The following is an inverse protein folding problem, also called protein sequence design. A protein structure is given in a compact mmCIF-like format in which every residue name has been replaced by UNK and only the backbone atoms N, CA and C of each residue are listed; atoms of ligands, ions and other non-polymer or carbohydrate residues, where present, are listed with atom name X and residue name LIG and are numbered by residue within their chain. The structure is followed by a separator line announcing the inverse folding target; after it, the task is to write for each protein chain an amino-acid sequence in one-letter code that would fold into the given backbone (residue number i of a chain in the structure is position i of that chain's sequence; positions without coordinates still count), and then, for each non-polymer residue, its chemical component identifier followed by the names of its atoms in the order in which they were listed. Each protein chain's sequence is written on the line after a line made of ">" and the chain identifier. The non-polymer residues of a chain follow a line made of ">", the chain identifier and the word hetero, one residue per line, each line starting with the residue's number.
data_IF_936423047517
#
_entry.id   IF_936423047517
#
_cell.length_a   1.000
_cell.length_b   1.000
_cell.length_c   1.000
_cell.angle_alpha   90.00
_cell.angle_beta   90.00
_cell.angle_gamma   90.00
#
_symmetry.space_group_name_H-M   'P 1'
#
loop_
_entity.id
_entity.type
_entity.pdbx_description
1 polymer ?
#
# COMPACT_ATOMS: atom_id res chain seq x y z
N UNK A 1 -6.85 -30.05 -56.91
CA UNK A 1 -8.29 -29.30 -56.68
C UNK A 1 -7.77 -28.55 -55.62
N UNK A 2 -7.75 -27.51 -55.30
CA UNK A 2 -7.25 -26.69 -54.55
C UNK A 2 -6.45 -26.38 -52.74
N UNK A 3 -5.79 -26.33 -52.82
CA UNK A 3 -4.68 -25.65 -51.75
C UNK A 3 -5.43 -24.33 -50.61
N UNK A 4 -5.42 -24.25 -49.21
CA UNK A 4 -5.73 -23.31 -48.75
C UNK A 4 -5.05 -22.76 -47.81
N UNK A 5 -4.72 -21.91 -47.63
CA UNK A 5 -3.29 -21.62 -46.73
C UNK A 5 -3.89 -20.52 -45.78
N UNK A 6 -4.28 -20.94 -44.66
CA UNK A 6 -4.48 -19.55 -43.59
C UNK A 6 -3.50 -18.42 -43.77
N UNK A 7 -3.67 -17.21 -44.23
CA UNK A 7 -3.40 -16.01 -44.08
C UNK A 7 -2.63 -15.46 -42.50
N UNK A 8 -1.34 -15.44 -42.03
CA UNK A 8 -0.90 -14.76 -40.75
C UNK A 8 -0.77 -13.55 -40.97
N UNK A 9 -1.45 -12.75 -40.55
CA UNK A 9 -0.99 -11.16 -40.34
C UNK A 9 0.47 -11.02 -39.67
N UNK A 10 1.09 -10.18 -39.99
CA UNK A 10 2.79 -9.72 -39.88
C UNK A 10 2.81 -8.78 -38.20
N UNK A 11 1.30 -8.37 -37.68
CA UNK A 11 1.82 -7.49 -36.35
C UNK A 11 2.34 -8.57 -35.30
N UNK A 12 2.43 -9.98 -35.13
CA UNK A 12 2.32 -10.68 -33.84
C UNK A 12 4.20 -11.19 -34.02
N UNK A 13 5.03 -11.06 -35.15
CA UNK A 13 6.97 -11.11 -34.87
C UNK A 13 7.10 -9.68 -34.05
N UNK A 14 6.64 -8.66 -34.73
CA UNK A 14 7.26 -7.48 -34.02
C UNK A 14 7.27 -7.02 -32.55
N UNK A 15 6.76 -7.47 -31.78
CA UNK A 15 5.88 -7.59 -29.62
C UNK A 15 6.96 -8.70 -29.86
N UNK A 16 7.57 -9.46 -30.41
CA UNK A 16 8.52 -10.95 -29.77
C UNK A 16 9.87 -10.63 -29.80
N UNK A 17 10.10 -9.56 -30.79
CA UNK A 17 11.46 -8.88 -30.40
C UNK A 17 12.00 -7.67 -29.34
N UNK A 18 11.19 -7.07 -28.72
CA UNK A 18 10.87 -6.01 -27.64
C UNK A 18 11.35 -6.54 -26.60
N UNK A 19 11.59 -7.51 -26.06
CA UNK A 19 11.59 -8.51 -24.83
C UNK A 19 12.95 -8.91 -24.38
N UNK A 20 13.94 -8.63 -25.68
CA UNK A 20 15.71 -9.09 -25.43
C UNK A 20 16.55 -7.88 -25.54
N UNK A 21 16.63 -7.28 -24.28
CA UNK A 21 18.14 -6.53 -23.81
C UNK A 21 18.14 -5.69 -22.98
N UNK A 22 18.99 -5.86 -21.72
CA UNK A 22 18.94 -4.74 -21.04
C UNK A 22 19.30 -3.33 -20.95
N UNK A 23 19.32 -2.58 -19.85
CA UNK A 23 20.84 -2.17 -19.44
C UNK A 23 20.25 -0.13 -20.09
N UNK A 24 21.07 0.83 -19.32
CA UNK A 24 21.46 1.86 -19.83
C UNK A 24 20.27 2.81 -19.10
N UNK A 25 20.99 4.01 -18.42
CA UNK A 25 20.53 5.14 -18.31
C UNK A 25 21.06 5.91 -19.42
N UNK A 26 20.25 6.85 -19.76
CA UNK A 26 20.94 8.31 -20.22
C UNK A 26 21.09 8.12 -21.97
N UNK A 27 20.22 9.04 -22.73
CA UNK A 27 20.57 10.49 -23.46
C UNK A 27 19.01 11.47 -23.37
N UNK A 28 18.62 12.50 -22.71
CA UNK A 28 19.41 14.01 -23.40
C UNK A 28 19.75 14.07 -24.59
N UNK A 29 19.11 15.24 -25.19
CA UNK A 29 19.24 16.40 -26.05
C UNK A 29 19.35 15.56 -26.88
N UNK A 30 18.35 16.37 -28.40
CA UNK A 30 18.33 17.22 -29.56
C UNK A 30 16.91 17.20 -29.73
N UNK A 31 16.39 18.40 -30.01
CA UNK A 31 16.48 19.29 -31.01
C UNK A 31 15.68 20.84 -30.46
N UNK A 32 16.24 21.84 -30.53
CA UNK A 32 15.76 23.08 -30.84
C UNK A 32 16.81 24.06 -31.28
N UNK A 33 16.60 24.59 -32.50
CA UNK A 33 16.63 25.79 -33.16
C UNK A 33 16.32 25.55 -34.66
N UNK A 34 15.07 26.21 -34.95
CA UNK A 34 15.10 27.37 -36.40
C UNK A 34 13.88 27.97 -36.26
N UNK A 35 13.46 29.62 -36.05
CA UNK A 35 13.23 30.48 -37.28
C UNK A 35 13.22 31.72 -35.98
N UNK A 36 13.72 32.95 -36.53
CA UNK A 36 13.58 34.29 -36.03
C UNK A 36 12.87 35.26 -37.32
N UNK A 37 12.14 36.16 -36.98
CA UNK A 37 11.79 37.29 -37.37
C UNK A 37 10.64 37.22 -38.36
N UNK A 38 9.67 37.56 -38.25
CA UNK A 38 9.51 39.12 -38.66
C UNK A 38 7.65 39.28 -38.32
N UNK A 39 7.76 40.78 -38.21
CA UNK A 39 6.22 41.57 -37.73
C UNK A 39 5.21 41.83 -38.47
N UNK A 40 4.25 42.07 -38.16
CA UNK A 40 3.01 42.65 -37.85
C UNK A 40 2.11 42.92 -37.01
N UNK A 41 1.84 44.56 -36.68
CA UNK A 41 0.46 44.80 -35.92
C UNK A 41 -0.71 44.52 -36.85
N UNK A 42 -1.71 44.67 -36.07
CA UNK A 42 -2.68 45.90 -35.35
C UNK A 42 -3.79 44.93 -34.18
N UNK A 43 -4.56 45.96 -33.40
CA UNK A 43 -4.81 46.91 -33.44
C UNK A 43 -5.79 47.18 -31.72
N UNK A 44 -5.46 48.05 -31.17
CA UNK A 44 -5.79 48.31 -29.56
C UNK A 44 -7.57 48.30 -29.90
N UNK A 45 -8.19 48.07 -28.73
CA UNK A 45 -9.80 48.35 -28.10
C UNK A 45 -9.23 48.73 -26.90
N UNK A 46 -9.02 49.94 -26.32
CA UNK A 46 -9.02 50.32 -24.84
C UNK A 46 -10.37 49.88 -23.82
N UNK A 47 -10.63 49.31 -23.09
CA UNK A 47 -11.67 49.30 -21.70
C UNK A 47 -10.87 49.60 -20.93
N UNK A 48 -11.32 50.81 -20.35
CA UNK A 48 -10.94 51.57 -19.08
C UNK A 48 -11.11 50.77 -17.72
N UNK A 49 -9.94 50.89 -16.63
CA UNK A 49 -10.18 51.25 -15.18
C UNK A 49 -11.36 50.68 -14.32
N UNK A 50 -11.28 49.12 -14.12
CA UNK A 50 -12.08 48.98 -12.75
C UNK A 50 -10.58 48.13 -12.13
N UNK A 51 -9.60 49.09 -11.27
CA UNK A 51 -9.24 48.55 -10.56
C UNK A 51 -9.16 48.94 -8.88
N UNK A 52 -10.13 48.03 -8.39
CA UNK A 52 -10.42 48.00 -6.98
C UNK A 52 -10.04 46.26 -6.31
N UNK A 53 -8.73 46.59 -5.55
CA UNK A 53 -7.90 45.67 -4.70
C UNK A 53 -8.10 44.37 -5.10
N UNK A 54 -6.79 43.97 -6.00
CA UNK A 54 -6.52 42.58 -6.26
C UNK A 54 -5.91 42.53 -4.72
N UNK A 55 -6.25 41.83 -4.01
CA UNK A 55 -5.46 41.17 -2.80
C UNK A 55 -4.60 40.62 -3.47
N UNK A 56 -3.36 40.62 -2.05
CA UNK A 56 -2.02 40.17 -2.85
C UNK A 56 -2.10 38.23 -2.91
N UNK A 57 -1.89 37.48 -3.91
CA UNK A 57 -1.69 36.30 -4.41
C UNK A 57 -1.51 35.51 -2.99
N UNK A 58 -1.95 35.04 -2.70
CA UNK A 58 -1.52 34.08 -1.51
C UNK A 58 -0.45 33.01 -1.94
N UNK A 59 0.03 33.12 -0.51
CA UNK A 59 1.23 32.06 -1.02
C UNK A 59 0.87 30.48 -0.66
N UNK A 60 1.89 29.79 -0.97
CA UNK A 60 1.64 28.56 -0.50
C UNK A 60 1.28 28.42 1.31
N UNK A 61 2.27 28.59 1.59
CA UNK A 61 2.18 29.18 3.64
C UNK A 61 0.85 29.71 3.89
N UNK A 62 0.20 30.83 3.41
CA UNK A 62 -0.98 31.93 4.01
C UNK A 62 -1.97 30.42 3.69
N UNK A 63 -2.15 30.03 2.71
CA UNK A 63 -2.94 28.85 2.30
C UNK A 63 -3.12 27.76 3.85
N UNK A 64 -1.78 27.44 3.61
CA UNK A 64 -1.73 26.47 4.79
C UNK A 64 -2.26 27.16 6.32
N UNK A 65 -1.78 28.25 6.91
CA UNK A 65 -2.20 28.67 8.11
C UNK A 65 -3.86 29.28 7.72
N UNK A 66 -4.70 29.88 6.57
CA UNK A 66 -5.74 29.70 7.14
C UNK A 66 -6.36 28.67 7.27
N UNK A 67 -6.36 27.22 6.49
CA UNK A 67 -6.43 26.07 6.55
C UNK A 67 -6.57 25.59 8.04
N UNK A 68 -5.26 26.10 8.65
CA UNK A 68 -5.17 25.66 9.96
C UNK A 68 -5.72 26.36 11.12
N UNK A 69 -6.33 27.60 10.45
CA UNK A 69 -7.22 28.63 11.75
C UNK A 69 -8.81 27.92 11.50
N UNK A 70 -9.13 27.63 10.20
CA UNK A 70 -10.20 27.26 9.95
C UNK A 70 -10.65 25.67 10.69
N UNK A 71 -9.56 24.90 10.79
CA UNK A 71 -9.79 23.76 11.50
C UNK A 71 -10.14 23.38 12.86
N UNK A 72 -9.26 24.66 13.29
CA UNK A 72 -9.33 24.93 14.92
C UNK A 72 -10.67 25.53 14.99
N UNK A 73 -10.96 26.79 13.89
CA UNK A 73 -12.68 26.97 14.23
C UNK A 73 -13.67 25.91 14.24
N UNK A 74 -13.22 25.02 13.18
CA UNK A 74 -14.66 23.69 13.26
C UNK A 74 -14.11 22.52 14.05
N UNK A 75 -12.97 22.73 15.10
CA UNK A 75 -12.34 21.53 16.28
C UNK A 75 -13.48 22.13 17.08
N UNK A 76 -13.00 23.71 17.87
CA UNK A 76 -13.34 23.88 18.44
C UNK A 76 -15.47 24.60 18.89
N UNK A 77 -15.71 24.72 17.74
CA UNK A 77 -17.05 25.29 17.54
C UNK A 77 -18.37 24.85 16.94
N UNK A 78 -18.61 23.44 17.91
CA UNK A 78 -19.98 22.79 16.91
C UNK A 78 -20.91 23.25 17.29
N UNK A 79 -21.05 24.37 18.13
CA UNK A 79 -22.19 24.84 19.34
C UNK A 79 -22.65 26.03 18.05
N UNK A 80 -21.86 26.57 16.90
CA UNK A 80 -22.13 27.88 16.48
C UNK A 80 -23.35 27.40 15.65
N UNK A 81 -24.07 28.68 14.71
CA UNK A 81 -25.58 28.47 14.00
C UNK A 81 -24.76 27.84 12.97
N UNK A 82 -25.70 27.27 12.25
CA UNK A 82 -25.59 26.61 10.83
C UNK A 82 -24.47 27.37 9.85
N UNK A 83 -25.17 28.63 9.52
CA UNK A 83 -24.84 29.81 8.28
C UNK A 83 -23.72 29.71 8.45
N UNK A 84 -22.86 30.01 9.68
CA UNK A 84 -22.03 30.64 9.94
C UNK A 84 -20.69 29.22 9.49
N UNK A 85 -21.34 28.40 10.03
CA UNK A 85 -20.64 27.03 10.43
C UNK A 85 -20.20 26.13 8.48
N UNK A 86 -21.32 26.59 7.79
CA UNK A 86 -20.86 26.30 6.86
C UNK A 86 -20.45 27.44 5.60
N UNK A 87 -20.63 28.40 5.80
CA UNK A 87 -19.54 29.96 4.99
C UNK A 87 -17.92 28.82 5.68
N UNK A 88 -17.70 28.76 6.60
CA UNK A 88 -16.25 27.84 7.26
C UNK A 88 -15.97 26.80 6.72
N UNK A 89 -16.68 25.67 6.42
CA UNK A 89 -16.69 24.42 5.90
C UNK A 89 -16.21 24.94 4.71
N UNK A 90 -17.38 25.81 4.07
CA UNK A 90 -16.83 25.83 1.93
C UNK A 90 -15.94 26.40 2.12
N UNK A 91 -15.02 27.19 2.77
CA UNK A 91 -13.65 28.53 3.08
C UNK A 91 -12.15 27.46 3.05
N UNK A 92 -12.80 26.52 3.50
CA UNK A 92 -11.59 25.14 4.19
C UNK A 92 -11.59 24.46 2.89
N UNK A 93 -12.90 24.08 2.63
CA UNK A 93 -13.12 22.96 1.16
C UNK A 93 -12.30 23.73 0.16
N UNK A 94 -12.14 25.00 -0.31
CA UNK A 94 -11.24 25.24 -1.07
C UNK A 94 -10.44 25.62 -0.60
N UNK A 95 -9.36 26.20 0.42
CA UNK A 95 -8.21 25.48 0.95
C UNK A 95 -7.43 24.21 0.60
N UNK A 96 -8.50 23.61 1.02
CA UNK A 96 -8.00 21.73 0.80
C UNK A 96 -7.58 21.41 -0.75
N UNK A 97 -8.58 22.17 -1.27
CA UNK A 97 -8.34 22.12 -2.93
C UNK A 97 -7.48 22.92 -3.57
N UNK A 98 -7.48 24.02 -3.03
CA UNK A 98 -6.35 24.79 -3.12
C UNK A 98 -4.94 24.51 -3.36
N UNK A 99 -4.70 23.83 -1.86
CA UNK A 99 -3.37 22.78 -1.59
C UNK A 99 -2.85 21.85 -2.17
N UNK A 100 -4.35 21.41 -2.84
CA UNK A 100 -4.37 20.32 -3.91
C UNK A 100 -3.58 20.59 -4.73
N UNK A 101 -4.48 21.74 -5.50
CA UNK A 101 -3.94 22.57 -6.88
C UNK A 101 -2.29 22.27 -6.84
N UNK A 102 -1.73 23.17 -5.56
CA UNK A 102 -0.15 23.01 -5.87
C UNK A 102 0.57 21.63 -5.80
N UNK A 103 -0.05 20.74 -5.36
CA UNK A 103 0.92 19.59 -4.85
C UNK A 103 0.61 18.64 -6.34
N UNK A 104 0.08 18.60 -7.17
CA UNK A 104 -0.76 18.06 -8.45
C UNK A 104 -0.55 18.95 -9.67
N UNK A 105 -0.54 20.20 -9.10
CA UNK A 105 -1.37 21.18 -10.73
C UNK A 105 -2.46 20.91 -10.61
N UNK A 106 -3.12 21.76 -12.10
CA UNK A 106 -3.97 22.19 -12.37
C UNK A 106 -4.91 21.91 -13.82
N UNK A 107 -3.85 20.83 -14.45
CA UNK A 107 -3.74 20.40 -16.15
C UNK A 107 -3.39 21.14 -16.65
N UNK A 108 -3.17 22.74 -16.59
CA UNK A 108 -3.00 23.78 -17.54
C UNK A 108 -1.01 23.57 -16.84
N UNK A 109 -1.01 23.72 -15.72
CA UNK A 109 0.64 23.96 -14.73
C UNK A 109 0.64 22.83 -14.29
N UNK A 110 2.06 22.13 -14.46
CA UNK A 110 2.74 21.22 -13.97
C UNK A 110 3.09 21.91 -12.37
N UNK A 111 3.06 21.36 -11.35
CA UNK A 111 3.37 21.49 -9.99
C UNK A 111 5.31 21.92 -9.73
N UNK A 112 4.78 23.66 -8.73
CA UNK A 112 5.92 24.28 -8.65
C UNK A 112 6.95 23.78 -7.92
N UNK A 113 8.32 23.03 -7.93
CA UNK A 113 8.65 22.52 -6.77
C UNK A 113 9.35 23.39 -5.54
N UNK A 114 9.34 24.33 -6.11
CA UNK A 114 9.72 25.43 -4.25
C UNK A 114 8.23 25.76 -3.96
N UNK A 115 7.23 26.10 -4.43
CA UNK A 115 5.96 26.04 -3.62
C UNK A 115 4.95 24.74 -3.07
N UNK A 116 5.25 23.90 -3.62
CA UNK A 116 5.26 22.20 -2.70
C UNK A 116 6.04 22.42 -2.09
N UNK A 117 7.56 22.88 -1.46
CA UNK A 117 8.35 23.02 -0.64
C UNK A 117 7.92 23.86 0.49
N UNK A 118 7.70 24.99 0.54
CA UNK A 118 7.08 26.07 1.35
C UNK A 118 5.47 25.73 1.91
N UNK A 119 4.95 25.19 0.79
CA UNK A 119 3.26 24.19 1.19
C UNK A 119 3.62 23.14 2.55
N UNK A 120 4.53 22.21 2.63
CA UNK A 120 5.27 20.96 2.94
C UNK A 120 5.43 22.04 4.44
N UNK A 121 6.30 22.66 4.53
CA UNK A 121 7.02 23.02 5.55
C UNK A 121 6.30 24.14 6.25
N UNK A 122 5.39 24.76 5.85
CA UNK A 122 4.42 25.00 6.96
C UNK A 122 3.11 24.45 7.28
N UNK A 123 2.82 22.87 6.72
CA UNK A 123 1.65 22.40 6.39
C UNK A 123 2.19 21.32 8.11
N UNK A 124 3.56 21.35 8.19
CA UNK A 124 4.27 20.04 8.94
C UNK A 124 5.01 21.35 10.18
N UNK A 125 4.69 22.57 10.46
CA UNK A 125 5.29 23.40 11.23
C UNK A 125 4.14 23.31 12.88
N UNK A 126 3.52 23.22 12.63
CA UNK A 126 2.37 23.48 13.46
C UNK A 126 1.44 22.03 13.64
N UNK A 127 0.20 22.23 14.12
CA UNK A 127 -0.60 21.15 14.53
C UNK A 127 -1.59 20.89 13.23
N UNK A 128 -1.42 21.66 11.91
CA UNK A 128 -2.16 21.12 11.05
C UNK A 128 -2.27 19.76 10.41
N UNK A 129 -1.66 18.94 11.00
CA UNK A 129 -2.14 17.59 10.33
C UNK A 129 -2.78 16.97 11.16
N UNK A 130 -2.42 17.46 12.22
CA UNK A 130 -3.48 16.79 13.33
C UNK A 130 -4.55 17.01 13.70
N UNK A 131 -4.99 18.33 13.60
CA UNK A 131 -6.06 18.62 13.11
C UNK A 131 -6.87 18.66 12.08
N UNK A 132 -6.39 18.32 11.20
CA UNK A 132 -6.84 17.67 9.79
C UNK A 132 -7.38 16.28 9.91
N UNK A 133 -6.76 15.43 10.99
CA UNK A 133 -6.97 13.81 11.12
C UNK A 133 -8.31 14.44 12.00
N UNK A 134 -8.19 14.74 13.02
CA UNK A 134 -9.43 15.45 14.12
C UNK A 134 -10.62 15.46 13.81
N UNK A 135 -10.28 16.68 12.27
CA UNK A 135 -11.78 17.12 11.57
C UNK A 135 -12.41 16.35 10.56
N UNK A 136 -11.47 15.40 9.80
CA UNK A 136 -11.49 14.83 8.47
C UNK A 136 -13.48 14.18 9.31
N UNK A 137 -13.92 13.83 9.52
CA UNK A 137 -15.12 13.33 9.80
C UNK A 137 -15.81 14.40 9.75
N UNK A 138 -15.78 15.33 9.89
CA UNK A 138 -16.53 16.60 10.26
C UNK A 138 -16.72 17.02 9.01
N UNK A 139 -15.94 16.61 7.49
CA UNK A 139 -15.67 17.23 6.46
C UNK A 139 -16.54 16.55 5.16
N UNK A 140 -17.04 17.28 3.99
CA UNK A 140 -17.75 16.47 3.45
C UNK A 140 -16.88 15.77 2.08
N UNK A 141 -17.73 14.50 2.06
CA UNK A 141 -17.23 13.33 1.10
C UNK A 141 -16.23 13.97 0.28
N UNK A 142 -16.24 15.21 -0.52
CA UNK A 142 -15.36 15.45 -0.91
C UNK A 142 -14.08 15.88 -0.70
N UNK A 143 -13.87 17.12 -0.02
CA UNK A 143 -13.01 16.94 0.67
C UNK A 143 -12.40 16.33 1.65
N UNK A 144 -13.00 15.24 2.42
CA UNK A 144 -12.50 14.03 2.63
C UNK A 144 -11.39 13.51 2.01
N UNK A 145 -11.61 13.44 0.66
CA UNK A 145 -10.98 12.48 -0.77
C UNK A 145 -9.89 13.98 -0.90
N UNK A 146 -10.34 14.96 -1.54
CA UNK A 146 -8.96 16.06 -1.31
C UNK A 146 -8.18 16.01 -0.28
N UNK A 147 -8.38 16.14 0.93
CA UNK A 147 -7.33 16.01 2.19
C UNK A 147 -6.95 14.64 1.80
N UNK A 148 -7.29 13.94 1.69
CA UNK A 148 -6.62 12.57 1.53
C UNK A 148 -5.25 12.59 0.68
N UNK A 149 -5.39 13.00 -0.49
CA UNK A 149 -4.53 13.13 -1.73
C UNK A 149 -3.46 14.12 -1.40
N UNK A 150 -3.99 15.50 -1.15
CA UNK A 150 -3.02 16.22 0.15
C UNK A 150 -1.94 15.59 1.06
N UNK A 151 -2.22 14.34 2.00
CA UNK A 151 -1.74 14.04 3.14
C UNK A 151 -0.56 13.46 1.86
N UNK A 152 -1.38 12.25 1.45
CA UNK A 152 -0.49 11.09 0.60
C UNK A 152 0.62 11.88 -0.21
N UNK A 153 0.52 12.91 -1.09
CA UNK A 153 1.56 13.76 -1.34
C UNK A 153 2.32 14.34 -0.41
N UNK A 154 2.19 14.61 0.71
CA UNK A 154 3.08 15.27 1.54
C UNK A 154 3.84 15.11 2.19
N UNK A 155 3.44 13.30 2.54
CA UNK A 155 4.36 12.40 3.25
C UNK A 155 5.59 11.94 2.31
N UNK A 156 5.43 12.26 1.08
CA UNK A 156 6.49 11.96 -0.14
C UNK A 156 7.52 13.30 -0.22
N UNK A 157 7.22 14.61 0.02
CA UNK A 157 7.92 15.43 -0.11
C UNK A 157 9.31 15.57 0.17
N UNK A 158 10.20 15.85 -0.03
CA UNK A 158 11.54 16.52 0.11
C UNK A 158 11.78 18.29 0.48
N UNK A 159 11.86 18.20 1.52
CA UNK A 159 12.56 19.86 1.35
C UNK A 159 13.60 19.91 2.41
N UNK A 160 14.62 20.59 1.77
CA UNK A 160 15.94 20.36 1.79
C UNK A 160 16.66 19.30 1.69
N UNK A 161 16.32 18.31 0.88
CA UNK A 161 16.46 16.53 0.94
C UNK A 161 16.27 16.19 2.05
N UNK A 162 15.30 16.56 3.03
CA UNK A 162 15.00 16.21 4.04
C UNK A 162 13.27 15.77 3.59
N UNK A 163 12.72 14.56 4.70
CA UNK A 163 11.33 14.14 4.47
C UNK A 163 10.40 14.90 5.97
N UNK A 164 10.69 16.02 6.15
CA UNK A 164 9.90 16.93 7.51
C UNK A 164 8.40 15.82 7.79
N UNK A 165 7.93 15.26 6.87
CA UNK A 165 6.99 14.60 7.66
C UNK A 165 7.67 13.28 8.79
N UNK A 166 8.29 12.90 8.24
CA UNK A 166 8.98 11.88 9.08
C UNK A 166 8.93 12.34 10.76
N UNK A 167 10.02 13.37 10.63
CA UNK A 167 10.09 14.32 11.66
C UNK A 167 9.06 14.67 12.74
N UNK A 168 7.89 15.24 11.71
CA UNK A 168 6.84 15.73 12.29
C UNK A 168 6.45 14.33 12.98
N UNK A 169 6.25 13.65 12.50
CA UNK A 169 5.44 11.84 13.03
C UNK A 169 6.03 11.36 14.02
N UNK A 170 7.11 11.45 13.91
CA UNK A 170 8.12 10.91 15.18
C UNK A 170 8.08 11.68 16.66
N UNK A 171 7.16 12.77 16.48
CA UNK A 171 7.08 13.94 17.33
C UNK A 171 5.42 13.90 17.64
N UNK A 172 4.95 13.15 17.20
CA UNK A 172 3.54 12.77 16.92
C UNK A 172 3.29 11.40 16.88
N UNK A 173 3.35 10.85 17.46
CA UNK A 173 3.32 9.51 17.50
C UNK A 173 1.27 8.54 17.87
N UNK A 174 0.62 9.42 18.08
CA UNK A 174 -0.55 9.15 18.64
C UNK A 174 -1.31 9.29 17.70
N UNK A 175 -1.11 10.39 16.67
CA UNK A 175 -1.66 10.24 15.71
C UNK A 175 -1.83 8.92 14.79
N UNK A 176 -1.07 7.99 14.80
CA UNK A 176 -1.21 6.78 14.59
C UNK A 176 -2.08 6.24 15.01
N UNK A 177 -2.27 6.23 16.35
CA UNK A 177 -2.96 5.07 17.14
C UNK A 177 -4.85 6.16 16.39
N UNK A 178 -5.17 7.00 16.14
CA UNK A 178 -5.85 8.30 15.71
C UNK A 178 -6.63 7.27 14.64
N UNK A 179 -5.86 7.22 13.65
CA UNK A 179 -5.77 6.51 12.20
C UNK A 179 -5.78 5.01 12.33
N UNK A 180 -5.21 4.27 13.19
CA UNK A 180 -5.33 2.59 13.09
C UNK A 180 -6.93 2.40 13.78
N UNK A 181 -7.38 3.23 14.83
CA UNK A 181 -8.68 3.05 15.30
C UNK A 181 -9.49 3.25 14.71
N UNK A 182 -9.25 4.40 13.38
CA UNK A 182 -10.64 4.60 13.09
C UNK A 182 -11.06 3.39 11.53
N UNK A 183 -10.57 2.97 11.35
CA UNK A 183 -11.14 1.47 10.91
C UNK A 183 -12.46 0.55 11.60
N UNK A 184 -13.00 1.79 13.19
CA UNK A 184 -13.83 1.18 13.61
C UNK A 184 -14.89 2.37 13.28
N UNK A 185 -14.81 3.35 12.25
CA UNK A 185 -15.82 3.85 12.31
C UNK A 185 -15.80 3.64 10.31
N UNK A 186 -17.08 3.31 9.64
CA UNK A 186 -17.22 2.87 8.89
C UNK A 186 -17.22 4.12 7.64
N UNK A 187 -17.82 5.12 8.04
CA UNK A 187 -17.57 6.48 7.08
C UNK A 187 -16.39 7.18 6.48
N UNK A 188 -15.36 6.97 7.80
CA UNK A 188 -13.49 7.42 7.76
C UNK A 188 -12.71 6.34 7.36
N UNK A 189 -12.79 4.87 7.81
CA UNK A 189 -12.16 3.90 7.55
C UNK A 189 -11.18 3.63 6.65
N UNK A 190 -11.53 4.09 5.07
CA UNK A 190 -10.88 3.93 3.86
C UNK A 190 -10.02 5.07 3.95
N UNK A 191 -10.33 6.18 4.36
CA UNK A 191 -9.73 7.76 4.49
C UNK A 191 -8.41 7.64 5.26
N UNK A 192 -9.08 7.00 6.90
CA UNK A 192 -7.67 6.69 7.65
C UNK A 192 -6.85 6.05 7.21
N UNK A 193 -7.20 4.56 6.57
CA UNK A 193 -6.74 3.75 6.05
C UNK A 193 -5.69 4.01 4.67
N UNK A 194 -5.90 4.88 4.06
CA UNK A 194 -5.07 5.57 3.36
C UNK A 194 -4.09 6.58 3.83
N UNK A 195 -4.50 7.38 4.88
CA UNK A 195 -3.78 7.85 5.46
C UNK A 195 -1.98 7.64 6.12
N UNK A 196 -2.76 6.03 6.73
CA UNK A 196 -2.25 5.24 7.79
C UNK A 196 -1.06 5.08 6.70
N UNK A 197 -0.90 4.29 5.51
CA UNK A 197 -0.53 3.89 4.58
C UNK A 197 0.69 4.74 4.12
N UNK A 198 0.35 5.97 3.86
CA UNK A 198 1.19 6.70 3.44
C UNK A 198 2.02 7.27 4.50
N UNK A 199 1.64 7.36 6.21
CA UNK A 199 2.55 7.57 7.32
C UNK A 199 3.79 6.31 7.26
N UNK A 200 3.26 4.73 7.23
CA UNK A 200 4.02 3.66 7.55
C UNK A 200 4.91 3.69 6.40
N UNK A 201 4.90 4.42 5.38
CA UNK A 201 6.53 4.71 4.51
C UNK A 201 7.31 4.85 4.96
N UNK A 202 7.39 5.51 6.45
CA UNK A 202 8.38 5.82 6.88
C UNK A 202 9.26 5.05 8.49
N UNK A 203 10.48 3.92 8.18
CA UNK A 203 10.24 3.27 9.05
C UNK A 203 10.10 3.20 10.59
N UNK A 204 10.35 4.31 10.59
CA UNK A 204 10.05 4.68 12.51
C UNK A 204 8.69 4.45 12.76
N UNK A 205 7.95 5.03 11.70
CA UNK A 205 6.43 4.69 11.92
C UNK A 205 5.73 3.81 11.67
N UNK A 206 6.41 3.10 10.54
CA UNK A 206 6.29 1.40 10.52
C UNK A 206 6.58 0.43 12.28
N UNK A 207 7.65 0.70 12.67
CA UNK A 207 8.03 0.38 13.42
C UNK A 207 7.16 0.98 14.77
N UNK A 208 6.45 1.87 15.29
CA UNK A 208 6.01 1.98 16.12
C UNK A 208 4.31 1.55 15.97
N UNK A 209 3.56 1.33 15.14
CA UNK A 209 2.61 0.52 14.76
C UNK A 209 2.35 -0.83 15.20
N UNK A 210 3.59 -1.64 14.31
CA UNK A 210 4.26 -3.13 14.47
C UNK A 210 4.26 -3.18 16.24
N UNK A 211 4.89 -2.46 16.93
CA UNK A 211 4.95 -2.65 18.22
C UNK A 211 3.86 -2.31 19.57
N UNK A 212 2.69 -1.85 18.93
CA UNK A 212 1.86 -1.20 19.41
C UNK A 212 0.68 -2.32 19.54
N UNK A 213 0.15 -2.17 21.19
CA UNK A 213 -1.39 -2.97 21.53
C UNK A 213 -2.60 -3.00 20.70
N UNK A 214 -2.01 -2.20 19.34
CA UNK A 214 -3.10 -1.56 17.97
C UNK A 214 -2.98 -2.83 16.81
N UNK A 215 -2.05 -3.47 16.79
CA UNK A 215 -1.39 -4.20 15.59
C UNK A 215 -2.46 -5.63 15.90
N UNK A 216 -2.84 -6.00 16.96
CA UNK A 216 -3.68 -6.69 17.11
C UNK A 216 -5.23 -6.82 16.35
N UNK A 217 -5.47 -5.26 16.48
CA UNK A 217 -6.93 -5.00 15.78
C UNK A 217 -6.56 -5.17 14.04
N UNK A 218 -5.85 -5.12 13.66
CA UNK A 218 -5.90 -5.88 12.26
C UNK A 218 -6.17 -7.28 12.05
N UNK A 219 -5.96 -7.77 12.63
CA UNK A 219 -6.89 -9.70 12.96
C UNK A 219 -8.56 -9.19 12.99
N UNK A 220 -9.11 -8.55 13.52
CA UNK A 220 -10.61 -8.38 13.41
C UNK A 220 -11.10 -7.55 12.25
N UNK A 221 -10.03 -6.33 12.08
CA UNK A 221 -10.42 -5.19 10.75
C UNK A 221 -10.32 -6.03 9.62
N UNK A 222 -9.16 -6.70 9.30
CA UNK A 222 -9.33 -7.81 8.16
C UNK A 222 -10.35 -8.68 7.60
N UNK A 223 -11.18 -8.74 8.67
CA UNK A 223 -12.15 -9.81 8.99
C UNK A 223 -13.74 -9.15 9.47
N UNK A 224 -13.79 -7.21 8.76
CA UNK A 224 -14.96 -6.75 8.94
C UNK A 224 -15.86 -6.84 8.02
N UNK A 225 -17.45 -7.33 8.12
CA UNK A 225 -18.15 -7.55 6.80
C UNK A 225 -18.24 -6.50 5.96
N UNK A 226 -17.91 -5.72 6.06
CA UNK A 226 -17.47 -4.26 4.55
C UNK A 226 -16.31 -5.04 4.20
N UNK A 227 -16.55 -5.58 2.91
CA UNK A 227 -15.19 -5.96 1.63
C UNK A 227 -14.62 -4.68 1.80
N UNK A 228 -15.14 -3.42 1.66
CA UNK A 228 -13.65 -2.61 0.91
C UNK A 228 -12.55 -2.26 2.34
N UNK A 229 -13.21 -1.93 2.92
CA UNK A 229 -12.62 -1.48 4.77
C UNK A 229 -11.78 -3.06 4.97
N UNK A 230 -12.48 -4.44 4.96
CA UNK A 230 -11.82 -5.51 5.44
C UNK A 230 -10.80 -4.84 4.16
N UNK A 231 -10.76 -5.40 3.41
CA UNK A 231 -9.90 -5.36 2.11
C UNK A 231 -8.79 -4.12 2.52
N UNK A 232 -8.88 -3.37 2.51
CA UNK A 232 -8.08 -2.30 2.62
C UNK A 232 -7.35 -2.21 3.72
N UNK A 233 -7.86 -2.64 5.07
CA UNK A 233 -6.87 -2.97 6.14
C UNK A 233 -6.26 -4.10 6.22
N UNK A 234 -6.42 -5.37 5.37
CA UNK A 234 -5.41 -6.12 4.93
C UNK A 234 -4.45 -5.74 3.51
N UNK A 235 -4.89 -5.02 3.10
CA UNK A 235 -3.80 -4.17 2.20
C UNK A 235 -2.57 -3.38 3.23
N UNK A 236 -3.69 -2.95 4.39
CA UNK A 236 -2.22 -1.92 5.36
C UNK A 236 -1.25 -2.97 6.31
N UNK A 237 -2.23 -4.13 6.41
CA UNK A 237 -1.61 -5.33 7.60
C UNK A 237 -0.49 -5.58 6.77
N UNK A 238 -0.86 -6.31 5.18
CA UNK A 238 0.35 -6.40 4.40
C UNK A 238 1.44 -5.39 3.94
N UNK A 239 1.27 -4.20 4.31
CA UNK A 239 2.40 -3.20 3.78
C UNK A 239 3.42 -3.41 4.69
N UNK A 240 2.51 -3.06 6.38
CA UNK A 240 3.19 -3.73 7.50
C UNK A 240 4.30 -4.74 7.80
N UNK A 241 3.44 -5.64 7.27
CA UNK A 241 4.67 -7.01 7.23
C UNK A 241 5.47 -6.96 6.05
N UNK A 242 5.59 -6.43 4.97
CA UNK A 242 6.36 -6.77 4.21
C UNK A 242 7.87 -5.17 3.33
N UNK A 243 6.78 -4.31 3.87
CA UNK A 243 7.90 -2.86 3.80
C UNK A 243 9.02 -3.01 4.29
N UNK A 244 9.31 -2.74 5.52
CA UNK A 244 10.37 -2.42 6.37
C UNK A 244 11.06 -3.59 6.85
N UNK A 245 11.90 -4.47 5.47
CA UNK A 245 12.24 -6.06 5.87
C UNK A 245 12.71 -6.17 6.95
N UNK A 246 13.98 -5.77 7.80
CA UNK A 246 14.43 -5.25 8.80
C UNK A 246 14.06 -5.30 10.49
N UNK A 247 12.79 -4.22 10.05
CA UNK A 247 12.09 -3.97 10.87
C UNK A 247 10.97 -5.38 11.61
N UNK A 248 10.68 -5.59 10.35
CA UNK A 248 9.37 -6.79 10.32
C UNK A 248 10.13 -7.74 10.67
N UNK A 249 11.01 -8.24 10.27
CA UNK A 249 12.21 -9.48 11.09
C UNK A 249 12.31 -9.51 12.30
N UNK A 250 13.12 -8.40 12.92
CA UNK A 250 13.04 -8.24 14.53
C UNK A 250 11.31 -8.41 14.85
N UNK A 251 10.57 -7.70 14.69
CA UNK A 251 9.33 -7.39 15.27
C UNK A 251 8.73 -9.17 14.70
N UNK A 252 8.97 -9.90 13.98
CA UNK A 252 8.14 -11.44 14.29
C UNK A 252 9.01 -12.46 14.92
N UNK A 253 10.76 -11.79 14.99
CA UNK A 253 11.24 -12.71 15.72
C UNK A 253 11.04 -12.67 17.63
N UNK A 254 10.98 -11.17 18.04
CA UNK A 254 10.71 -11.11 19.04
C UNK A 254 9.03 -11.57 19.33
N UNK A 255 8.19 -11.80 18.26
CA UNK A 255 6.94 -12.00 18.73
C UNK A 255 5.99 -12.87 18.16
N UNK A 256 7.20 -13.81 18.02
CA UNK A 256 6.40 -15.17 17.21
C UNK A 256 5.50 -16.12 17.90
N UNK A 257 5.62 -15.72 19.31
CA UNK A 257 5.11 -17.18 19.95
C UNK A 257 3.38 -16.52 19.85
N UNK A 258 2.74 -14.97 19.85
CA UNK A 258 1.76 -14.40 20.02
C UNK A 258 1.04 -14.36 18.20
N UNK A 259 2.17 -13.93 17.56
CA UNK A 259 1.87 -13.72 16.51
C UNK A 259 1.36 -14.65 15.56
N UNK A 260 1.91 -16.21 15.10
CA UNK A 260 1.72 -16.65 14.38
C UNK A 260 1.18 -17.61 14.89
N UNK A 261 0.54 -18.06 16.11
CA UNK A 261 -0.71 -18.62 16.49
C UNK A 261 -1.58 -17.75 16.34
N UNK A 262 -1.75 -16.91 16.11
CA UNK A 262 -3.17 -15.72 15.88
C UNK A 262 -3.61 -15.34 15.20
N UNK A 263 -2.20 -15.68 13.84
CA UNK A 263 -2.11 -15.28 12.34
C UNK A 263 -2.74 -16.88 11.54
N UNK A 264 -2.65 -17.94 12.34
CA UNK A 264 -2.91 -19.28 11.80
C UNK A 264 -3.95 -19.88 12.40
N UNK A 265 -4.85 -19.13 12.94
CA UNK A 265 -5.87 -19.89 14.01
C UNK A 265 -7.43 -18.25 13.20
N UNK A 266 -6.88 -17.07 13.04
CA UNK A 266 -7.81 -15.75 12.70
C UNK A 266 -7.99 -16.04 11.18
N UNK A 267 -6.59 -16.09 10.07
CA UNK A 267 -6.52 -15.86 9.14
C UNK A 267 -6.44 -17.35 8.08
N UNK A 268 -5.30 -18.08 8.48
CA UNK A 268 -4.97 -19.15 7.55
C UNK A 268 -6.50 -20.06 7.71
N UNK A 269 -7.12 -20.47 9.12
CA UNK A 269 -8.49 -21.10 9.38
C UNK A 269 -9.34 -19.96 9.62
N UNK A 270 -9.61 -19.38 8.65
CA UNK A 270 -10.87 -17.98 8.37
C UNK A 270 -11.87 -18.95 7.58
N UNK A 271 -13.04 -19.16 7.74
CA UNK A 271 -14.39 -19.53 6.92
C UNK A 271 -14.23 -18.65 5.66
N UNK A 272 -14.26 -17.54 5.56
CA UNK A 272 -13.68 -16.57 4.88
C UNK A 272 -12.76 -16.85 3.46
N UNK A 273 -13.01 -17.53 2.20
CA UNK A 273 -12.20 -17.56 1.11
C UNK A 273 -11.16 -17.01 1.10
N UNK A 274 -11.75 -15.24 1.00
CA UNK A 274 -10.81 -14.12 0.36
C UNK A 274 -9.84 -14.19 1.50
N UNK A 275 -9.86 -13.69 2.95
CA UNK A 275 -9.15 -13.88 3.72
C UNK A 275 -8.11 -15.22 3.86
N UNK A 276 -8.70 -16.08 3.75
CA UNK A 276 -7.93 -17.26 3.67
C UNK A 276 -6.76 -17.35 2.64
N UNK A 277 -7.29 -16.73 1.63
CA UNK A 277 -6.25 -16.88 0.16
C UNK A 277 -5.00 -15.54 0.25
N UNK A 278 -5.75 -14.74 0.91
CA UNK A 278 -4.32 -13.26 1.10
C UNK A 278 -3.38 -13.83 2.36
N UNK A 279 -4.05 -14.27 3.13
CA UNK A 279 -2.89 -15.02 4.35
C UNK A 279 -1.89 -16.02 4.10
N UNK A 280 -2.27 -16.58 3.49
CA UNK A 280 -1.66 -18.10 3.01
C UNK A 280 -0.51 -17.54 2.07
N UNK A 281 -0.89 -16.77 0.92
CA UNK A 281 0.09 -15.72 0.28
C UNK A 281 0.81 -14.82 1.17
N UNK A 282 0.16 -14.36 1.64
CA UNK A 282 1.21 -13.00 2.98
C UNK A 282 2.12 -14.11 3.92
N UNK A 283 1.65 -14.96 3.75
CA UNK A 283 2.75 -16.22 4.90
C UNK A 283 3.88 -16.38 3.84
N UNK A 284 3.45 -16.66 2.92
CA UNK A 284 4.83 -16.94 1.67
C UNK A 284 5.60 -16.33 1.89
N UNK A 285 4.93 -14.42 1.29
CA UNK A 285 5.70 -13.08 1.08
C UNK A 285 6.87 -13.33 2.82
N UNK A 286 5.87 -13.84 3.95
CA UNK A 286 7.04 -13.28 4.96
C UNK A 286 8.11 -14.54 4.88
N UNK A 287 7.96 -15.77 4.64
CA UNK A 287 8.99 -16.67 5.20
C UNK A 287 9.78 -16.58 3.92
N UNK A 288 9.42 -16.43 2.47
CA UNK A 288 10.48 -16.63 1.51
C UNK A 288 11.31 -15.23 1.70
N UNK A 289 11.28 -14.41 2.41
CA UNK A 289 12.00 -12.89 2.95
C UNK A 289 13.38 -13.52 3.18
N UNK A 290 14.51 -13.29 2.76
CA UNK A 290 15.61 -13.65 3.29
C UNK A 290 15.98 -12.95 4.84
N UNK A 291 15.49 -11.71 4.98
CA UNK A 291 15.31 -11.50 6.45
C UNK A 291 14.79 -12.23 7.88
N UNK A 292 13.61 -12.86 6.74
CA UNK A 292 12.89 -13.95 7.60
C UNK A 292 13.29 -14.98 8.38
N UNK A 293 14.50 -15.42 7.83
CA UNK A 293 15.66 -16.81 7.49
C UNK A 293 15.12 -17.40 9.12
N UNK A 294 15.21 -17.10 9.97
CA UNK A 294 15.34 -17.23 11.59
C UNK A 294 13.93 -17.61 11.60
N UNK A 295 12.71 -17.10 11.57
CA UNK A 295 11.48 -16.90 11.57
C UNK A 295 11.14 -18.30 10.43
N UNK A 296 11.43 -18.09 9.53
CA UNK A 296 11.37 -19.21 8.56
C UNK A 296 11.72 -20.93 9.04
N UNK A 297 13.24 -20.81 9.57
CA UNK A 297 13.36 -21.89 9.79
C UNK A 297 12.45 -22.49 11.16
N UNK A 298 11.99 -21.75 11.92
CA UNK A 298 11.46 -21.79 13.28
C UNK A 298 9.66 -22.26 12.71
N UNK A 299 9.22 -21.51 11.79
CA UNK A 299 7.78 -21.88 11.54
C UNK A 299 8.00 -23.35 10.57
N UNK A 300 8.95 -23.68 10.04
CA UNK A 300 8.73 -24.71 9.27
C UNK A 300 9.45 -26.08 9.84
N UNK A 301 9.84 -25.95 10.98
CA UNK A 301 9.95 -26.73 11.99
C UNK A 301 8.87 -27.20 12.77
N UNK A 302 7.95 -26.60 12.77
CA UNK A 302 6.56 -26.55 13.93
C UNK A 302 5.41 -27.94 12.62
N UNK A 303 5.38 -28.97 13.96
CA UNK A 303 3.71 -29.54 13.49
C UNK A 303 2.84 -29.37 12.91
N UNK A 304 2.02 -28.34 14.19
CA UNK A 304 1.32 -28.04 13.70
C UNK A 304 1.26 -27.32 12.37
N UNK A 305 1.76 -26.28 12.29
CA UNK A 305 2.18 -25.40 11.10
C UNK A 305 1.96 -25.99 10.06
N UNK A 306 2.99 -27.43 9.90
CA UNK A 306 3.04 -28.03 8.26
C UNK A 306 1.13 -29.19 8.38
N UNK A 307 0.91 -29.20 9.88
CA UNK A 307 -0.95 -30.05 9.72
C UNK A 307 -1.55 -28.76 9.02
N UNK A 308 -1.12 -27.25 9.36
CA UNK A 308 -2.84 -26.20 8.44
C UNK A 308 -2.08 -26.12 6.96
N UNK A 309 -0.92 -26.00 6.70
CA UNK A 309 -0.45 -26.20 5.61
C UNK A 309 -0.89 -27.50 4.82
N UNK A 310 -1.16 -28.83 5.10
CA UNK A 310 -1.79 -29.72 4.34
C UNK A 310 -2.94 -29.98 4.46
N UNK A 311 -3.71 -29.33 5.16
CA UNK A 311 -5.06 -29.13 4.91
C UNK A 311 -5.10 -28.19 4.43
N UNK A 312 -4.47 -26.89 3.91
CA UNK A 312 -4.92 -25.73 2.61
C UNK A 312 -4.69 -26.11 1.37
N UNK A 313 -3.68 -27.49 1.03
CA UNK A 313 -3.46 -28.51 0.11
C UNK A 313 -4.20 -29.15 -0.24
N UNK A 314 -5.10 -29.28 0.21
CA UNK A 314 -6.39 -30.09 0.00
C UNK A 314 -7.73 -29.44 0.11
N UNK A 315 -7.72 -28.10 0.22
CA UNK A 315 -8.97 -27.62 -0.10
C UNK A 315 -9.12 -27.80 -1.95
N UNK A 316 -10.58 -27.17 -2.25
CA UNK A 316 -11.20 -27.24 -3.47
C UNK A 316 -10.55 -26.11 -4.66
N UNK A 317 -9.83 -25.06 -3.71
CA UNK A 317 -9.84 -23.97 -4.74
C UNK A 317 -7.75 -24.20 -5.16
N UNK A 318 -7.70 -24.63 -6.62
CA UNK A 318 -6.79 -23.83 -6.78
C UNK A 318 -5.61 -23.36 -6.68
N UNK A 319 -6.11 -22.26 -6.32
CA UNK A 319 -5.86 -20.85 -5.93
C UNK A 319 -4.92 -20.73 -4.35
N UNK A 320 -5.47 -21.28 -3.79
CA UNK A 320 -5.06 -21.74 -2.20
C UNK A 320 -4.59 -23.03 -2.04
N UNK A 321 -4.45 -23.82 -2.82
CA UNK A 321 -3.62 -25.25 -3.01
C UNK A 321 -2.61 -25.04 -3.93
N UNK A 322 -2.18 -23.59 -4.63
CA UNK A 322 -0.86 -23.09 -5.05
C UNK A 322 -0.22 -22.29 -3.97
N UNK A 323 -1.06 -21.29 -3.51
CA UNK A 323 -0.22 -20.38 -2.48
C UNK A 323 0.38 -21.22 -1.44
N UNK A 324 -0.38 -22.59 -0.75
CA UNK A 324 -0.02 -23.58 0.09
C UNK A 324 0.91 -24.42 -0.15
N UNK A 325 1.01 -24.61 -1.66
CA UNK A 325 2.42 -25.14 -2.13
C UNK A 325 3.61 -24.83 -1.68
N UNK A 326 3.44 -23.52 -2.29
CA UNK A 326 4.70 -22.43 -2.46
C UNK A 326 5.18 -22.49 -0.61
N UNK A 327 4.27 -22.11 0.44
CA UNK A 327 4.83 -22.53 2.11
C UNK A 327 5.20 -23.99 2.15
N UNK A 328 4.32 -25.11 1.84
CA UNK A 328 4.69 -27.01 1.80
C UNK A 328 6.02 -27.20 1.39
N UNK A 329 6.44 -26.51 0.23
CA UNK A 329 7.60 -26.71 -0.26
C UNK A 329 8.91 -26.49 0.53
N UNK A 330 8.68 -25.37 1.35
CA UNK A 330 9.98 -24.57 2.48
C UNK A 330 9.78 -26.00 3.38
N UNK A 331 9.19 -26.78 4.21
CA UNK A 331 9.22 -27.73 5.16
C UNK A 331 9.74 -28.90 4.43
N UNK A 332 9.51 -29.05 3.15
CA UNK A 332 10.20 -30.51 2.33
C UNK A 332 11.40 -30.38 2.09
N UNK A 333 11.61 -29.06 2.06
CA UNK A 333 13.01 -28.88 1.33
C UNK A 333 13.97 -28.31 2.63
N UNK A 334 13.37 -28.20 4.00
CA UNK A 334 14.16 -28.29 5.02
C UNK A 334 14.94 -29.18 5.54
N UNK A 335 17.05 -28.73 5.53
CA UNK A 335 17.40 -29.90 5.54
C UNK A 335 17.63 -30.58 7.55
N UNK A 336 17.32 -29.74 7.96
CA UNK A 336 16.91 -30.13 9.42
C UNK A 336 16.07 -30.58 10.41
N UNK A 337 14.83 -31.29 9.34
CA UNK A 337 13.59 -31.70 9.42
C UNK A 337 13.35 -32.11 11.09
N UNK A 338 12.24 -31.57 11.82
CA UNK A 338 12.30 -32.22 12.96
C UNK A 338 11.42 -34.08 12.93
N UNK A 339 11.72 -34.76 13.79
CA UNK A 339 11.30 -36.33 13.80
C UNK A 339 9.95 -36.40 13.18
N UNK A 340 9.40 -35.41 13.99
CA UNK A 340 7.66 -35.69 14.07
C UNK A 340 7.57 -35.05 12.58
N UNK A 341 7.53 -34.09 11.87
CA UNK A 341 7.67 -33.64 10.54
C UNK A 341 7.77 -34.79 9.54
N UNK A 342 9.02 -35.59 9.66
CA UNK A 342 9.60 -36.57 8.79
C UNK A 342 8.08 -37.81 9.01
N UNK A 343 7.98 -38.27 10.19
CA UNK A 343 7.21 -38.97 10.39
C UNK A 343 5.65 -38.70 9.92
N UNK A 344 5.53 -37.64 9.76
CA UNK A 344 4.18 -37.09 9.44
C UNK A 344 4.56 -36.97 7.50
N UNK A 345 5.22 -36.73 6.98
CA UNK A 345 6.07 -37.03 5.64
C UNK A 345 5.39 -38.65 4.74
N UNK A 346 6.34 -39.23 5.85
CA UNK A 346 6.56 -40.62 5.23
C UNK A 346 5.19 -41.06 5.79
N UNK A 347 4.65 -41.19 6.80
CA UNK A 347 3.36 -41.73 7.09
C UNK A 347 1.91 -41.08 5.56
N UNK A 348 1.96 -40.27 5.72
CA UNK A 348 0.95 -39.42 4.15
C UNK A 348 1.57 -39.97 2.83
N UNK A 349 2.47 -40.02 2.81
CA UNK A 349 3.81 -39.89 1.47
C UNK A 349 2.67 -40.43 0.28
N UNK A 350 2.35 -41.82 -0.18
CA UNK A 350 1.69 -42.20 -0.80
C UNK A 350 0.16 -41.13 -1.32
N UNK A 351 -0.11 -41.01 -0.75
CA UNK A 351 -0.99 -39.76 -0.60
C UNK A 351 -0.60 -38.25 -1.08
N UNK A 352 0.60 -37.56 -0.32
CA UNK A 352 0.75 -36.41 -1.44
C UNK A 352 1.63 -36.75 -1.98
N UNK A 353 1.95 -37.61 -2.96
CA UNK A 353 2.79 -37.68 -4.26
C UNK A 353 1.03 -37.85 -5.07
N UNK A 354 0.19 -38.48 -4.51
CA UNK A 354 -0.61 -38.80 -5.59
C UNK A 354 -1.67 -37.31 -6.21
N UNK A 355 -1.35 -36.36 -4.77
CA UNK A 355 -2.35 -35.01 -5.09
C UNK A 355 -1.20 -34.13 -5.94
N UNK A 356 -0.08 -34.62 -5.22
CA UNK A 356 1.23 -33.31 -6.32
C UNK A 356 0.73 -33.82 -7.64
N UNK A 357 0.92 -35.00 -8.05
CA UNK A 357 0.89 -35.79 -9.81
C UNK A 357 -0.83 -35.15 -9.73
N UNK A 358 -1.79 -35.10 -9.79
CA UNK A 358 -3.04 -34.77 -9.80
C UNK A 358 -3.16 -33.33 -10.21
N UNK A 359 -1.79 -32.31 -9.72
CA UNK A 359 -1.78 -30.79 -9.16
C UNK A 359 -1.36 -30.47 -10.60
N UNK A 360 -2.38 -30.09 -11.34
CA UNK A 360 -1.95 -28.86 -12.56
C UNK A 360 -2.80 -27.87 -12.42
N UNK A 361 -1.80 -26.86 -13.36
CA UNK A 361 -2.37 -25.16 -13.32
C UNK A 361 -3.14 -24.85 -14.56
N UNK A 362 -3.87 -24.10 -14.76
CA UNK A 362 -4.19 -23.97 -16.09
C UNK A 362 -3.40 -23.31 -16.82
N UNK A 363 -1.72 -22.89 -16.13
CA UNK A 363 -1.37 -21.98 -17.38
C UNK A 363 -0.06 -22.90 -17.53
N UNK A 364 0.79 -23.02 -18.24
CA UNK A 364 2.22 -23.22 -18.30
C UNK A 364 3.09 -22.31 -16.84
N UNK A 365 3.43 -22.98 -15.79
CA UNK A 365 4.45 -22.50 -15.11
C UNK A 365 5.83 -23.08 -14.93
N UNK A 366 6.87 -22.73 -15.52
CA UNK A 366 7.88 -23.87 -15.94
C UNK A 366 8.61 -24.12 -14.14
N UNK A 367 8.62 -23.01 -13.80
CA UNK A 367 9.14 -22.69 -12.29
C UNK A 367 8.50 -23.55 -11.25
N UNK A 368 6.86 -23.36 -10.89
CA UNK A 368 5.84 -24.28 -10.26
C UNK A 368 6.17 -25.65 -10.76
N UNK A 369 6.32 -26.50 -12.10
CA UNK A 369 6.37 -27.48 -12.28
C UNK A 369 8.07 -28.16 -11.75
N UNK A 370 8.81 -27.57 -11.96
CA UNK A 370 10.02 -27.53 -11.36
C UNK A 370 10.37 -27.70 -10.06
N UNK A 371 9.75 -26.71 -8.83
CA UNK A 371 9.38 -26.66 -7.47
C UNK A 371 8.75 -28.14 -7.39
N UNK A 372 7.45 -28.48 -8.09
CA UNK A 372 6.72 -29.57 -8.26
C UNK A 372 7.49 -30.59 -7.97
N UNK A 373 8.10 -31.45 -9.46
CA UNK A 373 9.30 -32.21 -9.13
C UNK A 373 10.20 -32.20 -7.95
N UNK A 374 10.89 -31.31 -8.16
CA UNK A 374 11.83 -31.42 -6.65
C UNK A 374 11.38 -31.79 -5.36
N UNK A 375 9.93 -31.36 -5.40
CA UNK A 375 8.99 -31.51 -4.12
C UNK A 375 8.68 -33.27 -3.68
N UNK A 376 8.39 -33.39 -4.99
CA UNK A 376 8.09 -35.61 -5.25
C UNK A 376 9.45 -35.92 -5.02
N UNK A 377 10.44 -35.53 -5.49
CA UNK A 377 11.43 -36.48 -5.61
C UNK A 377 11.92 -36.62 -4.22
N UNK A 378 12.06 -35.39 -3.27
CA UNK A 378 12.59 -35.36 -1.93
C UNK A 378 11.62 -36.09 -0.91
N UNK A 379 10.26 -36.12 -0.89
CA UNK A 379 9.40 -36.90 -0.29
C UNK A 379 9.46 -38.70 -0.92
N UNK A 380 9.72 -38.58 -2.43
CA UNK A 380 10.01 -40.12 -2.35
C UNK A 380 11.32 -40.72 -2.09
N UNK A 381 12.11 -39.62 -1.79
CA UNK A 381 13.53 -40.59 -1.09
C UNK A 381 13.55 -39.86 0.68
N UNK A 382 12.38 -39.93 1.28
CA UNK A 382 11.76 -40.09 2.59
C UNK A 382 11.41 -41.68 2.67
#
# INVERSE_FOLDING_TARGET
>A
MKTIKDEQTPESEELKRRRRSGGGWRLIKTLFKSCSGSKTKPLERSDSMKGLFKSKPRTPADVVRQTRELLVFIDLNSNVSSTKRDEKMAELSKNIREMKSILYGNGDAEPVAEACCQLTQEFFKDKTFRLLIVCLPKLSLETRKDATQVVANLQRQQVQSRLIASDYLEANKDLLDILVLGYEDMDIALFYGSMLRECIRHQSIARYVLESDHMKKFFDYIQLPNFDIASDASATFKELMTRHKATVADFLTKNYDWFFPEFNQRLLSSTNYITRRQAIKLLGDILLDRSNSVVMMRYVSSKDNLMILMNLLRESSKNIQMEAFHVFKLFVANRNKPPEIITILVTNKSKILRLLDGFKLDKEDPQFEADKEQVITEISSL
#
